data_IF_655973821331
#
_entry.id   IF_655973821331
#
_cell.length_a   1.000
_cell.length_b   1.000
_cell.length_c   1.000
_cell.angle_alpha   90.00
_cell.angle_beta   90.00
_cell.angle_gamma   90.00
#
_symmetry.space_group_name_H-M   'P 1'
#
loop_
_entity.id
_entity.type
_entity.pdbx_description
1 polymer ?
#
# COMPACT_ATOMS: atom_id res chain seq x y z
N UNK A 1 5.23 64.26 -13.93
CA UNK A 1 6.38 63.18 -12.95
C UNK A 1 6.33 61.65 -13.51
N UNK A 2 4.82 61.21 -13.29
CA UNK A 2 4.89 60.27 -13.39
C UNK A 2 5.37 58.94 -14.42
N UNK A 3 5.53 59.48 -15.68
CA UNK A 3 6.69 58.88 -16.66
C UNK A 3 7.90 57.81 -16.51
N UNK A 4 8.58 59.08 -15.68
CA UNK A 4 10.29 58.61 -15.37
C UNK A 4 10.30 57.82 -14.18
N UNK A 5 9.25 57.96 -13.15
CA UNK A 5 8.70 57.11 -12.03
C UNK A 5 8.33 55.84 -12.08
N UNK A 6 7.39 55.57 -13.08
CA UNK A 6 6.75 54.09 -13.86
C UNK A 6 7.90 53.46 -14.49
N UNK A 7 8.80 54.03 -15.13
CA UNK A 7 9.91 53.15 -16.25
C UNK A 7 10.70 53.17 -14.61
N UNK A 8 11.69 53.87 -13.88
CA UNK A 8 12.01 53.33 -12.55
C UNK A 8 11.84 52.27 -11.64
N UNK A 9 10.44 52.41 -11.78
CA UNK A 9 10.07 51.31 -10.86
C UNK A 9 10.02 49.81 -11.33
N UNK A 10 9.50 49.82 -13.15
CA UNK A 10 9.60 49.05 -14.10
C UNK A 10 10.82 47.79 -13.94
N UNK A 11 12.14 49.10 -14.18
CA UNK A 11 13.35 48.23 -14.11
C UNK A 11 13.79 47.30 -13.09
N UNK A 12 13.43 48.16 -11.73
CA UNK A 12 13.54 47.63 -10.69
C UNK A 12 12.79 46.10 -10.47
N UNK A 13 11.50 46.10 -11.08
CA UNK A 13 10.63 45.12 -10.46
C UNK A 13 10.93 44.19 -11.45
N UNK A 14 11.53 44.42 -12.70
CA UNK A 14 11.99 43.10 -13.91
C UNK A 14 13.22 42.59 -13.18
N UNK A 15 14.17 43.14 -12.84
CA UNK A 15 15.22 42.65 -12.35
C UNK A 15 14.99 41.69 -11.33
N UNK A 16 14.27 41.58 -10.47
CA UNK A 16 14.01 41.19 -9.10
C UNK A 16 12.77 40.03 -9.09
N UNK A 17 12.03 40.43 -10.44
CA UNK A 17 10.56 39.39 -10.75
C UNK A 17 11.35 37.87 -10.56
N UNK A 18 11.62 37.28 -11.39
CA UNK A 18 12.72 36.22 -11.44
C UNK A 18 12.68 35.08 -9.64
N UNK A 19 13.12 36.27 -9.32
CA UNK A 19 14.13 35.30 -7.49
C UNK A 19 12.80 35.43 -6.56
N UNK A 20 11.49 36.68 -6.84
CA UNK A 20 10.82 36.68 -5.87
C UNK A 20 9.69 36.08 -6.18
N UNK A 21 9.05 35.44 -4.81
CA UNK A 21 7.85 34.04 -4.80
C UNK A 21 6.92 35.25 -4.88
N UNK A 22 5.28 35.13 -4.26
CA UNK A 22 3.82 35.69 -4.42
C UNK A 22 4.31 36.81 -3.31
N UNK A 23 4.23 36.47 -2.16
CA UNK A 23 4.35 37.29 -0.92
C UNK A 23 5.79 38.34 -1.11
N UNK A 24 6.68 37.99 -1.84
CA UNK A 24 8.25 39.18 -1.59
C UNK A 24 7.49 40.03 -3.00
N UNK A 25 7.00 39.85 -4.30
CA UNK A 25 6.60 40.76 -4.63
C UNK A 25 5.14 41.51 -4.63
N UNK A 26 4.63 41.20 -3.70
CA UNK A 26 3.54 41.93 -3.06
C UNK A 26 4.04 42.72 -1.70
N UNK A 27 5.48 42.67 -1.34
CA UNK A 27 5.79 43.59 -0.04
C UNK A 27 6.42 44.49 -0.64
N UNK A 28 7.25 44.18 -1.86
CA UNK A 28 8.37 44.95 -1.97
C UNK A 28 7.31 45.91 -3.29
N UNK A 29 5.92 46.02 -3.94
CA UNK A 29 5.08 46.53 -4.45
C UNK A 29 4.77 47.62 -3.49
N UNK A 30 4.44 47.26 -2.47
CA UNK A 30 3.92 48.04 -1.04
C UNK A 30 5.05 49.22 -0.17
N UNK A 31 6.37 48.09 -0.69
CA UNK A 31 7.13 49.08 0.12
C UNK A 31 7.48 50.41 -0.66
N UNK A 32 7.56 50.47 -2.49
CA UNK A 32 7.50 51.31 -3.13
C UNK A 32 6.45 51.90 -3.36
N UNK A 33 4.92 51.88 -3.45
CA UNK A 33 3.90 52.32 -3.18
C UNK A 33 3.92 52.94 -2.17
N UNK A 34 4.42 52.85 -0.96
CA UNK A 34 4.06 53.56 0.59
C UNK A 34 5.34 55.00 0.58
N UNK A 35 6.52 54.61 -0.11
CA UNK A 35 7.84 55.36 -0.13
C UNK A 35 7.20 56.73 -1.40
N UNK A 36 6.29 56.31 -2.75
CA UNK A 36 6.01 57.44 -3.13
C UNK A 36 4.58 58.22 -2.47
N UNK A 37 4.22 58.00 -1.45
CA UNK A 37 2.61 58.04 -0.85
C UNK A 37 1.74 58.77 -1.53
N UNK A 38 1.26 59.85 -1.74
CA UNK A 38 0.13 59.93 -2.57
C UNK A 38 0.08 59.51 -4.34
N UNK A 39 -0.80 58.76 -4.41
CA UNK A 39 -0.84 57.94 -6.02
C UNK A 39 -0.12 56.73 -6.35
N UNK A 40 0.64 56.21 -5.05
CA UNK A 40 1.37 55.61 -5.22
C UNK A 40 1.01 54.18 -5.50
N UNK A 41 0.00 54.06 -5.46
CA UNK A 41 -0.31 52.50 -5.88
C UNK A 41 -1.23 52.35 -6.90
N UNK A 42 -1.50 53.26 -7.85
CA UNK A 42 -1.57 53.30 -9.08
C UNK A 42 -0.22 53.41 -10.09
N UNK A 43 0.53 53.89 -9.54
CA UNK A 43 2.23 54.45 -10.31
C UNK A 43 3.06 52.83 -10.27
N UNK A 44 3.00 52.10 -8.90
CA UNK A 44 3.04 50.85 -8.81
C UNK A 44 2.54 49.39 -9.76
N UNK A 45 1.22 49.96 -9.70
CA UNK A 45 0.46 48.60 -10.41
C UNK A 45 0.35 48.96 -11.90
N UNK A 46 0.86 50.61 -12.42
CA UNK A 46 0.91 50.91 -13.87
C UNK A 46 2.52 50.21 -14.30
N UNK A 47 3.22 50.19 -13.25
CA UNK A 47 4.71 49.70 -13.65
C UNK A 47 5.41 48.17 -13.69
N UNK A 48 4.34 47.81 -12.68
CA UNK A 48 4.23 46.20 -12.53
C UNK A 48 3.34 44.99 -12.89
N UNK A 49 2.06 45.87 -13.47
CA UNK A 49 1.00 44.98 -13.68
C UNK A 49 -0.01 44.28 -12.63
N UNK A 50 0.88 44.47 -11.02
CA UNK A 50 0.48 44.09 -10.03
C UNK A 50 -1.00 44.37 -9.94
N UNK A 51 -2.20 44.12 -8.92
CA UNK A 51 -3.16 44.77 -9.23
C UNK A 51 -3.51 45.28 -8.07
N UNK A 52 -4.26 46.38 -8.05
CA UNK A 52 -4.11 47.56 -6.97
C UNK A 52 -4.69 46.86 -5.27
N UNK A 53 -5.70 46.09 -5.56
CA UNK A 53 -5.87 45.77 -3.91
C UNK A 53 -4.45 44.49 -4.02
N UNK A 54 -4.02 44.02 -4.29
CA UNK A 54 -2.74 43.23 -3.89
C UNK A 54 -1.69 44.42 -3.34
N UNK A 55 -1.34 45.64 -4.14
CA UNK A 55 -0.52 46.62 -3.25
C UNK A 55 -0.99 47.00 -1.98
N UNK A 56 -2.37 47.14 -1.92
CA UNK A 56 -3.47 47.50 -0.71
C UNK A 56 -2.99 46.33 0.43
N UNK A 57 -3.14 45.45 -0.08
CA UNK A 57 -2.99 44.14 1.17
C UNK A 57 -1.17 43.69 1.51
N UNK A 58 -0.27 44.30 0.47
CA UNK A 58 0.76 44.04 0.89
C UNK A 58 1.39 45.54 2.01
N UNK A 59 0.58 46.88 1.75
CA UNK A 59 0.78 47.99 2.58
C UNK A 59 0.03 47.41 4.09
N UNK A 60 -0.86 46.56 3.94
CA UNK A 60 -1.43 46.28 5.47
C UNK A 60 -0.70 45.84 5.94
N UNK A 61 -0.13 44.85 5.83
CA UNK A 61 1.07 43.85 5.88
C UNK A 61 2.53 44.06 6.56
N UNK A 62 2.67 45.85 5.63
CA UNK A 62 3.56 45.98 5.99
C UNK A 62 3.64 46.61 7.86
N UNK A 63 1.89 47.08 8.07
CA UNK A 63 1.77 47.92 8.95
C UNK A 63 1.47 46.80 10.11
N UNK A 64 1.94 45.82 10.16
CA UNK A 64 1.45 44.44 11.11
C UNK A 64 3.32 44.64 11.77
N UNK A 65 2.71 44.31 13.36
CA UNK A 65 4.15 44.45 14.38
C UNK A 65 5.27 43.59 13.57
N UNK A 66 6.26 43.32 14.13
CA UNK A 66 7.64 43.13 13.53
C UNK A 66 7.87 41.62 13.84
N UNK A 67 7.21 41.07 15.08
CA UNK A 67 6.73 39.60 15.28
C UNK A 67 6.23 38.87 14.63
N UNK A 68 5.20 39.88 14.63
CA UNK A 68 3.68 38.70 13.48
C UNK A 68 4.81 38.62 11.94
N UNK A 69 5.11 39.63 11.37
CA UNK A 69 5.79 40.00 10.33
C UNK A 69 6.64 38.95 10.34
N UNK A 70 7.35 38.34 10.91
CA UNK A 70 8.73 37.48 11.09
C UNK A 70 8.14 36.01 11.42
N UNK A 71 7.24 35.73 12.03
CA UNK A 71 6.30 34.56 11.91
C UNK A 71 5.64 33.99 10.60
N UNK A 72 5.43 35.00 9.96
CA UNK A 72 4.46 34.74 8.47
C UNK A 72 5.61 34.87 7.54
N UNK A 73 6.95 35.78 7.76
CA UNK A 73 7.92 35.69 6.26
C UNK A 73 7.97 34.16 6.27
N UNK A 74 8.00 33.27 6.99
CA UNK A 74 8.09 31.64 6.25
C UNK A 74 7.11 31.33 5.44
N UNK A 75 5.99 31.87 5.13
CA UNK A 75 4.93 31.08 4.66
C UNK A 75 4.53 31.99 3.73
N UNK A 76 4.20 31.82 2.30
CA UNK A 76 3.62 32.43 0.95
C UNK A 76 2.26 32.85 0.99
N UNK A 77 1.25 32.08 1.94
CA UNK A 77 0.12 32.50 1.93
C UNK A 77 -0.48 32.62 3.35
N UNK A 78 -1.30 33.02 3.78
CA UNK A 78 -1.63 33.30 5.44
C UNK A 78 -2.18 31.63 5.88
N UNK A 79 -1.98 31.31 6.80
CA UNK A 79 -2.81 30.32 7.53
C UNK A 79 -4.42 30.51 7.27
N UNK A 80 -5.33 29.22 6.74
CA UNK A 80 -6.11 28.82 6.43
C UNK A 80 -6.63 29.30 4.83
N UNK A 81 -5.42 30.13 3.92
CA UNK A 81 -5.68 30.80 2.60
C UNK A 81 -5.60 29.32 1.64
N UNK A 82 -5.90 28.27 2.04
CA UNK A 82 -5.70 26.81 1.28
C UNK A 82 -6.54 26.70 0.88
N UNK A 83 -7.02 25.75 0.17
CA UNK A 83 -8.22 25.16 -0.71
C UNK A 83 -8.86 24.59 0.69
N UNK A 84 -10.23 24.65 1.15
CA UNK A 84 -11.09 24.35 2.17
C UNK A 84 -11.12 22.77 2.03
N UNK A 85 -11.17 21.92 2.65
CA UNK A 85 -11.20 20.37 2.29
C UNK A 85 -12.87 20.05 2.03
N UNK A 86 -13.09 19.03 1.23
CA UNK A 86 -14.26 18.64 0.77
C UNK A 86 -14.91 18.78 2.07
N UNK A 87 -14.62 18.27 2.78
CA UNK A 87 -15.69 17.84 3.77
C UNK A 87 -16.15 19.23 5.01
N UNK A 88 -16.08 20.29 4.18
CA UNK A 88 -16.84 22.19 4.79
C UNK A 88 -17.56 22.51 3.69
N UNK A 89 -17.34 21.65 2.22
CA UNK A 89 -18.40 22.02 1.13
C UNK A 89 -19.40 20.93 1.32
N UNK A 90 -19.46 19.55 1.52
CA UNK A 90 -19.87 18.31 1.98
C UNK A 90 -19.72 18.05 2.96
N UNK A 91 -21.11 18.25 4.46
CA UNK A 91 -20.72 17.67 6.08
C UNK A 91 -21.03 16.43 5.82
N UNK A 92 -22.00 15.64 5.01
CA UNK A 92 -22.74 14.43 4.91
C UNK A 92 -21.82 13.16 4.26
N UNK A 93 -20.45 13.71 3.61
CA UNK A 93 -19.95 13.32 2.60
C UNK A 93 -19.26 11.81 3.83
N UNK A 94 -18.60 12.10 4.68
CA UNK A 94 -18.31 11.20 6.64
C UNK A 94 -18.90 10.49 6.24
N UNK A 95 -20.23 10.62 6.65
CA UNK A 95 -21.34 9.95 7.08
C UNK A 95 -22.11 8.53 5.75
N UNK A 96 -21.69 9.01 4.85
CA UNK A 96 -22.27 8.40 3.66
C UNK A 96 -21.02 7.53 2.83
N UNK A 97 -19.92 7.89 3.51
CA UNK A 97 -18.65 6.83 3.57
C UNK A 97 -18.70 5.97 4.15
N UNK A 98 -18.68 6.44 5.63
CA UNK A 98 -19.33 5.34 6.71
C UNK A 98 -20.20 3.96 6.80
N UNK A 99 -21.05 4.36 6.09
CA UNK A 99 -22.26 3.77 5.35
C UNK A 99 -22.33 2.58 4.59
N UNK A 100 -21.37 3.29 3.50
CA UNK A 100 -20.75 2.58 2.39
C UNK A 100 -19.71 1.07 3.08
N UNK A 101 -19.06 1.53 3.78
CA UNK A 101 -17.90 0.90 4.77
C UNK A 101 -19.06 -0.10 5.68
N UNK A 102 -19.11 0.30 6.31
CA UNK A 102 -20.24 -0.41 7.35
C UNK A 102 -21.27 -1.76 6.73
N UNK A 103 -20.58 -3.21 6.99
CA UNK A 103 -21.09 -4.39 6.37
C UNK A 103 -22.42 -4.66 6.13
N UNK A 104 -22.67 -4.89 4.98
CA UNK A 104 -23.92 -5.15 4.47
C UNK A 104 -23.81 -6.45 4.68
N UNK A 105 -23.73 -7.08 5.59
CA UNK A 105 -24.11 -8.50 6.50
C UNK A 105 -23.27 -9.53 5.37
N UNK A 106 -22.41 -10.14 6.36
CA UNK A 106 -22.55 -11.65 6.56
C UNK A 106 -22.63 -12.31 7.52
N UNK A 107 -23.66 -12.16 8.15
CA UNK A 107 -23.83 -13.00 9.61
C UNK A 107 -23.78 -11.90 10.94
N UNK A 108 -24.81 -11.12 11.10
CA UNK A 108 -25.68 -10.46 12.52
C UNK A 108 -25.07 -10.37 13.40
N UNK A 109 -25.85 -9.79 15.19
CA UNK A 109 -26.70 -8.52 14.64
C UNK A 109 -25.74 -7.57 15.75
N UNK A 110 -24.53 -7.81 16.13
CA UNK A 110 -24.11 -6.74 17.14
C UNK A 110 -22.14 -6.39 16.83
N UNK A 111 -22.11 -6.01 15.33
CA UNK A 111 -20.98 -5.88 14.94
C UNK A 111 -20.36 -4.90 15.23
N UNK A 112 -18.93 -4.72 15.86
CA UNK A 112 -18.18 -3.96 15.79
C UNK A 112 -16.93 -3.86 14.61
N UNK A 113 -16.80 -4.33 13.88
CA UNK A 113 -16.03 -5.05 12.88
C UNK A 113 -16.65 -4.26 11.50
N UNK A 114 -15.99 -3.61 10.56
CA UNK A 114 -16.13 -2.45 9.64
C UNK A 114 -15.02 -3.24 8.38
N UNK A 115 -15.78 -3.51 7.76
CA UNK A 115 -14.68 -4.04 6.67
C UNK A 115 -15.47 -4.18 5.22
N UNK A 116 -15.25 -3.74 4.33
CA UNK A 116 -15.54 -3.29 3.01
C UNK A 116 -14.73 -4.17 1.95
N UNK A 117 -15.16 -4.88 0.89
CA UNK A 117 -14.72 -5.88 -0.46
C UNK A 117 -14.55 -5.05 -1.39
N UNK A 118 -14.98 -3.11 -1.33
CA UNK A 118 -15.02 -2.38 -2.23
C UNK A 118 -13.92 -1.68 -2.66
N UNK A 119 -13.15 -1.22 -3.47
CA UNK A 119 -11.84 -0.58 -3.67
C UNK A 119 -12.41 0.82 -3.44
N UNK A 120 -11.27 1.59 -2.95
CA UNK A 120 -11.49 3.69 -2.92
C UNK A 120 -12.08 4.01 -4.36
N UNK A 121 -12.39 3.00 -5.42
CA UNK A 121 -12.54 3.51 -6.81
C UNK A 121 -14.33 3.37 -6.88
N UNK A 122 -14.20 2.03 -6.29
CA UNK A 122 -15.99 1.66 -6.44
C UNK A 122 -16.66 2.35 -5.32
N UNK A 123 -15.89 3.21 -4.08
CA UNK A 123 -16.66 3.37 -3.12
C UNK A 123 -16.48 5.03 -3.50
N UNK A 124 -15.58 5.37 -4.75
CA UNK A 124 -15.90 6.91 -4.86
C UNK A 124 -16.79 7.08 -6.00
N UNK A 125 -17.00 5.90 -6.77
CA UNK A 125 -18.25 5.86 -8.17
C UNK A 125 -19.90 5.92 -7.60
N UNK A 126 -20.15 5.13 -5.97
CA UNK A 126 -20.92 4.88 -5.02
C UNK A 126 -21.15 6.20 -4.64
N UNK A 127 -20.59 6.66 -3.75
CA UNK A 127 -20.83 8.16 -3.63
C UNK A 127 -20.86 8.98 -4.37
N UNK A 128 -20.40 9.19 -5.40
CA UNK A 128 -21.05 9.92 -6.43
C UNK A 128 -22.28 9.43 -7.32
N UNK A 129 -22.79 8.45 -7.00
CA UNK A 129 -23.86 8.07 -7.53
C UNK A 129 -25.26 8.56 -6.59
N UNK A 130 -24.43 9.00 -5.05
CA UNK A 130 -25.83 9.17 -3.76
C UNK A 130 -25.34 10.88 -3.20
N UNK A 131 -24.60 11.56 -4.64
CA UNK A 131 -24.94 13.03 -4.91
C UNK A 131 -23.53 13.46 -3.81
N UNK A 132 -22.59 12.41 -3.91
CA UNK A 132 -21.07 13.36 -3.15
C UNK A 132 -20.00 12.76 -3.52
N UNK A 133 -20.09 13.62 -5.04
CA UNK A 133 -19.05 13.64 -6.10
C UNK A 133 -17.67 14.22 -5.47
N UNK A 134 -16.54 12.73 -4.98
CA UNK A 134 -15.27 12.53 -4.77
C UNK A 134 -14.30 11.31 -5.57
N UNK A 135 -12.70 11.85 -5.73
CA UNK A 135 -11.93 11.27 -6.24
C UNK A 135 -11.94 10.02 -5.23
N UNK A 136 -11.11 8.80 -5.98
CA UNK A 136 -10.70 8.04 -4.96
C UNK A 136 -9.70 7.96 -4.11
N UNK A 137 -8.69 9.20 -4.62
CA UNK A 137 -7.68 9.74 -3.00
C UNK A 137 -8.49 10.24 -2.52
N UNK A 138 -9.48 11.39 -2.41
CA UNK A 138 -10.38 12.05 -1.48
C UNK A 138 -11.17 10.37 -0.32
N UNK A 139 -11.36 9.92 -1.27
CA UNK A 139 -12.11 8.60 -0.38
C UNK A 139 -10.88 7.81 0.18
N UNK A 140 -9.73 7.47 -0.03
CA UNK A 140 -8.24 7.10 0.64
C UNK A 140 -7.71 7.35 2.05
N UNK A 141 -7.65 9.27 1.39
CA UNK A 141 -7.24 10.14 2.48
C UNK A 141 -8.56 10.43 3.70
N UNK A 142 -9.51 10.31 3.56
CA UNK A 142 -10.90 10.03 4.65
C UNK A 142 -10.96 8.53 5.39
N UNK A 143 -10.56 7.63 4.60
CA UNK A 143 -10.27 6.19 5.13
C UNK A 143 -9.04 6.30 6.28
N UNK A 144 -8.28 6.76 5.97
CA UNK A 144 -7.03 7.09 6.56
C UNK A 144 -7.63 7.86 7.92
N UNK A 145 -7.85 8.74 7.80
CA UNK A 145 -8.46 10.23 8.67
C UNK A 145 -9.25 9.35 9.64
N UNK A 146 -10.57 8.34 9.30
CA UNK A 146 -11.03 7.77 10.23
C UNK A 146 -10.70 6.16 10.78
N UNK A 147 -9.18 6.16 11.03
CA UNK A 147 -8.49 5.23 11.50
C UNK A 147 -8.49 3.38 10.23
N UNK A 148 -9.20 3.27 9.22
CA UNK A 148 -8.97 2.60 8.25
C UNK A 148 -7.41 2.63 7.54
N UNK A 149 -7.32 1.04 7.38
CA UNK A 149 -5.63 1.34 6.48
C UNK A 149 -6.53 -0.01 5.58
N UNK A 150 -5.32 -0.29 4.69
CA UNK A 150 -5.28 -1.69 4.15
C UNK A 150 -4.49 -2.47 4.40
N UNK A 151 -5.35 -3.67 4.77
CA UNK A 151 -4.86 -4.91 5.42
C UNK A 151 -4.84 -6.05 4.72
N UNK A 152 -3.40 -6.67 4.70
CA UNK A 152 -3.10 -7.88 4.09
C UNK A 152 -4.38 -8.84 4.52
N UNK A 153 -4.75 -9.83 3.78
CA UNK A 153 -5.07 -11.23 4.27
C UNK A 153 -3.75 -11.82 5.52
N UNK A 154 -4.53 -11.83 6.57
CA UNK A 154 -2.91 -12.59 7.83
C UNK A 154 -3.58 -14.17 7.90
N UNK A 155 -2.71 -14.71 7.62
CA UNK A 155 -3.08 -16.07 7.83
C UNK A 155 -2.83 -16.58 9.58
N UNK A 156 -4.04 -16.33 10.77
CA UNK A 156 -3.45 -16.04 11.69
C UNK A 156 -4.41 -17.03 12.82
N UNK A 157 -5.94 -17.64 12.38
CA UNK A 157 -6.81 -18.31 12.32
C UNK A 157 -6.26 -19.33 12.31
N UNK A 158 -5.40 -20.20 13.52
CA UNK A 158 -5.08 -21.66 13.30
C UNK A 158 -6.24 -21.87 14.02
N UNK A 159 -7.13 -23.13 13.91
CA UNK A 159 -8.11 -23.70 14.14
C UNK A 159 -7.56 -23.72 15.92
N UNK A 160 -8.73 -23.92 16.86
CA UNK A 160 -9.15 -23.66 17.78
C UNK A 160 -7.35 -24.12 18.79
N UNK A 161 -7.02 -23.57 19.53
CA UNK A 161 -5.99 -24.19 20.50
C UNK A 161 -6.18 -25.46 20.80
N UNK A 162 -5.80 -26.54 20.66
CA UNK A 162 -6.06 -27.36 21.17
C UNK A 162 -5.47 -28.01 22.16
N UNK A 163 -5.74 -28.17 23.33
CA UNK A 163 -5.35 -28.83 24.69
C UNK A 163 -3.81 -29.86 24.32
N UNK A 164 -4.36 -30.82 23.17
CA UNK A 164 -3.84 -31.66 23.24
C UNK A 164 -2.43 -31.69 22.02
N UNK A 165 -2.22 -30.08 21.31
CA UNK A 165 -1.84 -30.04 20.42
C UNK A 165 -0.15 -30.22 20.91
N UNK A 166 0.64 -29.52 22.09
CA UNK A 166 1.77 -29.83 22.40
C UNK A 166 1.96 -30.83 23.30
N UNK A 167 1.02 -31.89 23.25
CA UNK A 167 1.25 -33.49 23.54
C UNK A 167 1.81 -34.85 22.28
N UNK A 168 0.45 -33.58 21.11
CA UNK A 168 1.31 -34.59 19.54
C UNK A 168 2.88 -34.13 19.70
N UNK A 169 3.12 -32.75 19.97
CA UNK A 169 4.56 -32.58 19.05
C UNK A 169 5.33 -33.36 19.91
N UNK A 170 5.44 -33.64 21.27
CA UNK A 170 5.84 -34.00 22.47
C UNK A 170 6.42 -35.80 21.68
N UNK A 171 5.09 -35.81 21.31
CA UNK A 171 5.04 -37.35 21.16
C UNK A 171 5.49 -37.87 19.78
N UNK A 172 5.60 -36.40 18.87
CA UNK A 172 6.77 -37.08 17.66
C UNK A 172 7.77 -36.69 17.96
N UNK A 173 8.47 -35.74 18.96
CA UNK A 173 9.68 -35.48 18.84
C UNK A 173 10.56 -36.50 19.76
N UNK A 174 9.53 -37.53 20.56
CA UNK A 174 9.93 -38.74 21.43
C UNK A 174 9.96 -39.75 20.61
N UNK A 175 9.32 -40.23 19.71
CA UNK A 175 9.14 -40.47 18.80
C UNK A 175 10.42 -40.89 17.43
N UNK A 176 10.63 -39.34 16.87
CA UNK A 176 11.65 -39.24 15.68
C UNK A 176 13.49 -39.44 16.72
N UNK A 177 13.22 -38.81 17.65
CA UNK A 177 14.15 -39.37 18.89
C UNK A 177 14.66 -40.29 18.87
N UNK A 178 14.02 -40.99 19.34
CA UNK A 178 14.05 -43.00 19.49
C UNK A 178 14.69 -43.73 18.61
N UNK A 179 13.95 -43.30 16.89
CA UNK A 179 14.48 -43.69 15.59
C UNK A 179 15.75 -43.32 15.57
N UNK A 180 16.39 -41.60 15.44
CA UNK A 180 17.64 -41.56 15.46
C UNK A 180 18.54 -42.08 16.20
N UNK A 181 18.20 -42.38 17.04
CA UNK A 181 19.14 -42.95 18.28
C UNK A 181 19.37 -44.10 17.66
N UNK A 182 18.21 -44.99 17.02
CA UNK A 182 18.46 -46.59 16.67
C UNK A 182 19.57 -46.52 14.96
N UNK A 183 20.20 -45.22 14.83
CA UNK A 183 20.08 -45.00 13.48
C UNK A 183 19.14 -45.48 12.35
N UNK A 184 17.69 -45.31 12.66
CA UNK A 184 16.96 -45.52 12.33
C UNK A 184 16.12 -44.11 11.20
N UNK A 185 15.67 -43.93 9.84
CA UNK A 185 15.08 -42.58 9.38
C UNK A 185 14.05 -42.40 9.73
N UNK A 186 14.21 -41.10 9.78
CA UNK A 186 12.68 -40.17 10.00
C UNK A 186 12.31 -39.38 9.15
N UNK A 187 11.61 -39.31 8.49
CA UNK A 187 10.79 -38.33 7.56
C UNK A 187 9.59 -37.53 8.41
N UNK A 188 9.39 -36.45 7.45
CA UNK A 188 8.39 -35.29 7.31
C UNK A 188 8.00 -35.93 6.31
N UNK A 189 6.49 -35.77 5.85
CA UNK A 189 6.27 -35.54 4.01
C UNK A 189 4.87 -34.29 4.40
N UNK A 190 5.16 -33.55 3.23
CA UNK A 190 3.51 -33.05 2.87
C UNK A 190 3.29 -32.86 1.43
N UNK A 191 2.02 -32.17 1.44
CA UNK A 191 1.84 -31.85 -0.07
C UNK A 191 1.08 -30.82 -0.10
N UNK A 192 1.93 -30.08 -0.94
CA UNK A 192 2.00 -28.30 -0.64
C UNK A 192 0.95 -27.77 -2.03
N UNK A 193 0.19 -26.63 -2.12
CA UNK A 193 -0.69 -26.39 -2.55
C UNK A 193 -0.08 -26.79 -4.24
N UNK A 194 -1.11 -26.92 -5.03
CA UNK A 194 -0.95 -26.92 -6.35
C UNK A 194 -1.10 -26.17 -6.85
N UNK A 195 -0.10 -25.78 -7.93
CA UNK A 195 0.23 -24.80 -8.85
C UNK A 195 0.06 -24.86 -10.31
N UNK A 196 -0.70 -24.39 -10.57
CA UNK A 196 -0.91 -23.70 -12.01
C UNK A 196 0.13 -24.45 -12.91
N UNK A 197 0.60 -25.08 -13.65
CA UNK A 197 1.14 -24.75 -14.81
C UNK A 197 0.90 -24.32 -15.62
N UNK A 198 1.56 -22.89 -16.06
CA UNK A 198 1.33 -22.38 -18.02
C UNK A 198 1.28 -21.02 -17.51
N UNK A 199 0.70 -19.72 -18.79
CA UNK A 199 0.62 -18.76 -18.51
C UNK A 199 -0.39 -18.08 -17.57
N UNK A 200 -0.36 -18.44 -16.13
CA UNK A 200 -1.27 -18.40 -15.02
C UNK A 200 -0.49 -17.30 -14.31
N UNK A 201 -1.62 -16.16 -13.77
CA UNK A 201 -1.31 -15.06 -12.94
C UNK A 201 -0.60 -15.40 -11.40
N UNK A 202 1.03 -15.97 -11.37
CA UNK A 202 1.36 -15.92 -10.07
C UNK A 202 1.61 -15.18 -9.13
N UNK A 203 1.77 -15.38 -7.98
CA UNK A 203 2.27 -14.06 -7.16
C UNK A 203 3.67 -13.87 -6.72
N UNK A 204 4.33 -12.73 -7.77
CA UNK A 204 5.53 -12.76 -7.24
C UNK A 204 5.85 -11.79 -8.26
N UNK A 205 6.96 -10.88 -8.15
CA UNK A 205 7.76 -10.27 -9.34
C UNK A 205 9.23 -10.39 -10.52
N UNK A 206 9.19 -10.69 -11.44
CA UNK A 206 10.62 -11.22 -12.23
C UNK A 206 10.85 -10.09 -12.43
N UNK A 207 12.46 -9.90 -12.56
CA UNK A 207 13.05 -8.42 -13.50
C UNK A 207 12.40 -8.74 -14.91
N UNK A 208 11.66 -7.97 -16.09
CA UNK A 208 11.68 -7.61 -17.33
C UNK A 208 12.47 -6.34 -17.77
N UNK A 209 12.40 -6.36 -19.22
CA UNK A 209 12.29 -4.99 -19.94
C UNK A 209 11.50 -4.12 -19.55
N UNK A 210 11.44 -2.89 -19.50
CA UNK A 210 11.02 -1.70 -19.36
C UNK A 210 9.69 -2.14 -20.75
N UNK A 211 8.26 -2.11 -19.76
CA UNK A 211 6.85 -2.05 -20.97
C UNK A 211 7.28 -3.44 -21.36
N UNK A 212 7.80 -4.33 -21.30
CA UNK A 212 7.57 -6.13 -21.48
C UNK A 212 7.01 -6.45 -20.91
N UNK A 213 6.69 -6.51 -19.67
CA UNK A 213 6.11 -7.88 -19.17
C UNK A 213 5.31 -9.06 -19.69
N UNK A 214 5.72 -10.15 -18.73
CA UNK A 214 5.70 -11.12 -19.45
C UNK A 214 3.76 -11.56 -19.19
N UNK A 215 3.26 -11.81 -20.24
CA UNK A 215 1.92 -11.74 -20.74
C UNK A 215 1.38 -13.32 -20.08
N UNK A 216 0.53 -12.95 -19.44
CA UNK A 216 -0.62 -14.28 -18.51
C UNK A 216 -1.77 -13.86 -18.54
N UNK A 217 -3.05 -15.27 -19.00
CA UNK A 217 -4.36 -15.52 -18.73
C UNK A 217 -5.22 -14.24 -17.89
N UNK A 218 -5.73 -14.05 -18.25
CA UNK A 218 -6.83 -12.90 -17.28
C UNK A 218 -7.40 -14.21 -16.25
N UNK A 219 -7.84 -15.27 -17.12
CA UNK A 219 -8.85 -16.34 -15.80
C UNK A 219 -7.97 -17.44 -15.70
N UNK A 220 -7.98 -17.99 -14.55
CA UNK A 220 -7.49 -19.40 -14.05
C UNK A 220 -8.58 -20.40 -14.65
N UNK A 221 -8.92 -20.66 -15.08
CA UNK A 221 -9.77 -21.99 -15.90
C UNK A 221 -8.53 -22.99 -16.44
N UNK A 222 -8.78 -24.10 -16.05
CA UNK A 222 -7.80 -24.96 -16.14
C UNK A 222 -8.32 -25.51 -17.73
N UNK A 223 -6.66 -25.02 -18.40
CA UNK A 223 -7.19 -25.91 -19.62
C UNK A 223 -6.28 -27.35 -19.33
N UNK A 224 -6.69 -28.08 -20.33
CA UNK A 224 -6.29 -29.97 -20.12
C UNK A 224 -4.86 -29.93 -20.31
N UNK A 225 -4.26 -29.14 -20.76
CA UNK A 225 -2.63 -28.67 -21.10
C UNK A 225 -2.35 -27.90 -20.88
N UNK A 226 -1.40 -27.32 -20.36
CA UNK A 226 -0.05 -28.03 -18.99
C UNK A 226 -1.20 -27.93 -17.79
N UNK A 227 -1.54 -28.87 -17.23
CA UNK A 227 -1.86 -29.46 -16.15
C UNK A 227 -1.72 -28.65 -14.99
N UNK A 228 -2.05 -29.71 -13.81
CA UNK A 228 -1.31 -28.78 -12.62
C UNK A 228 -0.14 -30.07 -12.39
N UNK A 229 0.85 -29.29 -11.14
CA UNK A 229 1.83 -29.91 -10.81
C UNK A 229 1.31 -29.59 -8.90
N UNK A 230 1.54 -31.04 -8.40
CA UNK A 230 1.21 -31.31 -6.87
C UNK A 230 3.21 -31.65 -6.21
N UNK A 231 3.15 -30.31 -5.78
CA UNK A 231 4.34 -31.41 -5.19
C UNK A 231 4.26 -31.51 -3.71
N UNK A 232 5.33 -32.75 -3.78
CA UNK A 232 4.83 -34.06 -2.65
C UNK A 232 6.25 -33.52 -2.03
N UNK A 233 6.74 -32.87 -0.84
CA UNK A 233 7.91 -33.08 -0.22
C UNK A 233 7.90 -34.28 0.75
N UNK A 234 9.06 -35.15 0.88
CA UNK A 234 9.82 -35.71 2.10
C UNK A 234 10.87 -35.01 2.39
N UNK A 235 11.19 -35.05 3.91
CA UNK A 235 12.27 -33.94 4.27
C UNK A 235 12.78 -35.27 5.56
N UNK A 236 13.89 -35.72 5.07
CA UNK A 236 14.83 -36.27 6.33
C UNK A 236 15.38 -35.40 7.54
N UNK A 237 15.00 -35.75 8.14
CA UNK A 237 15.13 -34.93 9.35
C UNK A 237 16.55 -35.63 9.86
N UNK A 238 17.23 -36.56 9.79
CA UNK A 238 18.85 -36.44 10.15
C UNK A 238 19.31 -36.09 9.60
N UNK A 239 19.55 -36.24 8.12
CA UNK A 239 20.28 -35.63 7.31
C UNK A 239 20.10 -33.82 6.95
N UNK A 240 19.21 -33.47 7.04
CA UNK A 240 18.66 -32.30 6.69
C UNK A 240 18.18 -32.19 5.59
N UNK A 241 17.75 -32.84 4.97
CA UNK A 241 17.55 -33.06 3.36
C UNK A 241 15.60 -33.11 3.05
N UNK A 242 15.66 -32.23 1.77
CA UNK A 242 14.14 -32.05 1.22
C UNK A 242 15.03 -33.16 -0.36
N UNK A 243 13.70 -33.94 -0.48
CA UNK A 243 13.38 -34.70 -1.74
C UNK A 243 11.79 -34.21 -2.43
N UNK A 244 11.98 -33.44 -3.44
CA UNK A 244 10.49 -33.69 -4.25
C UNK A 244 9.88 -34.03 -4.94
N UNK A 245 9.16 -34.62 -5.36
CA UNK A 245 8.54 -35.32 -6.21
C UNK A 245 6.90 -34.42 -6.89
N UNK A 246 7.38 -34.03 -8.25
CA UNK A 246 6.04 -33.31 -8.79
C UNK A 246 5.25 -33.74 -9.42
N UNK A 247 3.90 -34.13 -9.34
CA UNK A 247 3.02 -34.98 -9.64
C UNK A 247 1.98 -34.24 -10.85
N UNK A 248 2.07 -35.02 -11.46
CA UNK A 248 1.30 -34.04 -12.88
C UNK A 248 -0.05 -34.15 -12.94
N UNK A 249 -0.60 -34.95 -11.91
CA UNK A 249 -2.42 -36.23 -11.62
C UNK A 249 -2.77 -36.04 -10.55
N UNK A 250 -3.64 -36.80 -9.58
CA UNK A 250 -4.10 -36.72 -8.19
C UNK A 250 -3.11 -36.35 -7.35
N UNK A 251 -3.52 -35.80 -6.27
CA UNK A 251 -2.81 -35.96 -4.93
C UNK A 251 -3.72 -36.93 -4.69
N UNK A 252 -2.77 -38.79 -4.36
CA UNK A 252 -3.83 -39.85 -3.98
C UNK A 252 -2.63 -40.36 -3.01
N UNK A 253 -3.15 -41.70 -2.49
CA UNK A 253 -2.61 -41.80 -1.22
C UNK A 253 -1.76 -42.97 -1.81
N UNK A 254 -1.65 -43.13 -3.02
CA UNK A 254 -0.90 -44.45 -4.30
C UNK A 254 0.33 -42.97 -4.37
N UNK A 255 0.14 -41.82 -4.84
CA UNK A 255 0.84 -40.83 -5.03
C UNK A 255 1.99 -40.47 -3.68
N UNK A 256 1.28 -40.33 -2.53
CA UNK A 256 2.03 -40.40 -1.06
C UNK A 256 3.25 -41.50 -0.60
N UNK A 257 2.51 -42.91 -1.30
CA UNK A 257 2.77 -43.75 -0.88
C UNK A 257 4.55 -43.87 -2.12
N UNK A 258 4.10 -43.94 -3.58
CA UNK A 258 5.52 -43.62 -4.54
C UNK A 258 6.18 -42.42 -4.14
N UNK A 259 6.05 -41.57 -3.68
CA UNK A 259 6.93 -40.19 -3.46
C UNK A 259 7.52 -40.83 -2.28
N UNK A 260 7.31 -41.34 -1.21
CA UNK A 260 8.38 -42.02 -0.37
C UNK A 260 8.91 -43.10 -0.76
N UNK A 261 8.37 -44.00 -1.64
CA UNK A 261 9.54 -44.98 -1.93
C UNK A 261 10.19 -44.12 -3.25
N UNK A 262 10.37 -43.50 -4.01
CA UNK A 262 11.41 -43.22 -4.97
C UNK A 262 12.53 -41.89 -3.81
N UNK A 263 11.61 -41.87 -3.06
CA UNK A 263 12.70 -41.04 -2.19
C UNK A 263 13.57 -41.90 -1.14
N UNK A 264 12.90 -43.03 -1.00
CA UNK A 264 13.79 -44.48 -0.54
C UNK A 264 14.80 -44.94 -1.57
N UNK A 265 14.29 -45.08 -3.05
CA UNK A 265 15.78 -45.48 -3.78
C UNK A 265 16.37 -44.54 -4.50
N UNK A 266 16.34 -43.62 -4.24
CA UNK A 266 16.91 -42.34 -5.07
C UNK A 266 18.08 -41.95 -3.85
N UNK A 267 17.57 -42.02 -2.57
CA UNK A 267 18.32 -41.01 -1.26
C UNK A 267 18.75 -41.93 -0.08
N UNK A 268 16.99 -42.60 0.19
CA UNK A 268 17.14 -43.03 1.30
C UNK A 268 18.02 -44.26 1.87
N UNK A 269 17.92 -45.19 0.45
CA UNK A 269 18.53 -46.32 0.85
C UNK A 269 20.18 -46.61 0.96
N UNK A 270 21.45 -45.65 0.20
CA UNK A 270 22.36 -45.11 0.84
C UNK A 270 22.88 -44.97 1.81
N UNK A 271 21.90 -43.78 2.36
CA UNK A 271 22.26 -42.86 4.01
C UNK A 271 21.48 -44.17 5.04
N UNK A 272 20.68 -45.04 4.66
CA UNK A 272 20.27 -45.60 5.75
C UNK A 272 20.88 -47.51 5.77
N UNK A 273 21.77 -47.55 5.33
CA UNK A 273 21.89 -49.43 4.62
C UNK A 273 21.24 -50.48 5.55
N UNK A 274 21.44 -50.04 6.88
CA UNK A 274 20.88 -51.12 8.03
C UNK A 274 19.47 -50.95 8.52
N UNK A 275 18.24 -49.79 7.61
CA UNK A 275 17.55 -49.76 7.81
C UNK A 275 16.33 -50.79 8.13
N UNK A 276 16.06 -51.08 9.09
CA UNK A 276 14.34 -52.06 9.46
C UNK A 276 13.33 -51.68 9.87
N UNK A 277 12.75 -50.06 10.18
CA UNK A 277 12.25 -49.50 10.38
C UNK A 277 11.80 -48.22 10.02
N UNK A 278 10.84 -47.15 9.76
CA UNK A 278 10.91 -45.71 8.99
C UNK A 278 10.00 -45.11 9.66
N UNK A 279 10.10 -44.19 10.30
CA UNK A 279 9.26 -43.38 10.76
C UNK A 279 8.53 -41.98 9.71
N UNK A 280 7.27 -42.10 9.97
CA UNK A 280 6.86 -40.78 8.86
C UNK A 280 5.72 -40.44 9.57
N UNK A 281 6.31 -38.68 9.91
CA UNK A 281 5.50 -37.58 9.99
C UNK A 281 4.80 -36.66 9.30
N UNK A 282 3.75 -36.29 9.38
CA UNK A 282 2.58 -35.27 8.97
C UNK A 282 2.27 -33.99 9.73
#
# INVERSE_FOLDING_TARGET
MDAKTVARIRRKYTALAPEMNERSRRQWAACEARDLGYGGVSLVSKATGISRPTICVGLQELDLPTRQRESEASRVRRTAGGRHRITYHDPDLIAALESLVEPLTRGDPESPLRWTCKSTRKLAEELTRISHPVSSSTVRDLLHQSGYSLQANCKTREGRSHPDRNAQFEFIDRSVSQFLRRGQPAISVDTKKKELVGDFKNGGEEWHPQGSPEEVRTHDFLDKNPGKAIPYGVYDILNNQGWVNVGIDHDTARFAANSILQWWTQMGAERFPATTELLVTA
#
